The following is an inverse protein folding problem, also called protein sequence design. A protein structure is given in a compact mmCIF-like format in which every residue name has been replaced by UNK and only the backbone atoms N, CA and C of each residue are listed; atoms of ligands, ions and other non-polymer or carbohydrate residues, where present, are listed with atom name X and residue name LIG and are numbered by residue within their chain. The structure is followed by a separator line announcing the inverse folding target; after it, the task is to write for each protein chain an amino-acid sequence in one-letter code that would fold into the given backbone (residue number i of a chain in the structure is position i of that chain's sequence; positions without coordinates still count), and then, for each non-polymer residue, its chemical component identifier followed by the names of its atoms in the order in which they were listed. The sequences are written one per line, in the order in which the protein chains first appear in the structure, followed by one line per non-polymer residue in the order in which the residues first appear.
data_IF_653677420943
#
_entry.id   IF_653677420943
#
_cell.length_a   1.000
_cell.length_b   1.000
_cell.length_c   1.000
_cell.angle_alpha   90.00
_cell.angle_beta   90.00
_cell.angle_gamma   90.00
#
_symmetry.space_group_name_H-M   'P 1'
#
loop_
_entity.id
_entity.type
_entity.pdbx_description
1 polymer ?
#
# COMPACT_ATOMS: atom_id res chain seq x y z
N UNK A 1 -29.13 17.08 23.96
CA UNK A 1 -29.09 17.19 22.30
C UNK A 1 -28.08 15.82 22.27
N UNK A 2 -27.18 15.26 23.34
CA UNK A 2 -26.27 13.59 23.44
C UNK A 2 -27.32 12.91 23.04
N UNK A 3 -28.66 12.56 23.23
CA UNK A 3 -29.84 11.73 22.95
C UNK A 3 -29.77 11.35 21.35
N UNK A 4 -30.05 12.37 20.81
CA UNK A 4 -30.35 12.64 19.01
C UNK A 4 -29.53 12.17 18.03
N UNK A 5 -28.33 11.91 18.03
CA UNK A 5 -27.08 11.48 17.05
C UNK A 5 -26.65 10.51 17.59
N UNK A 6 -26.68 9.66 18.62
CA UNK A 6 -26.98 8.32 18.69
C UNK A 6 -28.00 7.29 18.48
N UNK A 7 -29.01 8.31 18.06
CA UNK A 7 -30.06 7.35 17.97
C UNK A 7 -30.56 7.55 16.33
N UNK A 8 -29.44 8.22 15.44
CA UNK A 8 -29.08 8.29 14.05
C UNK A 8 -28.57 7.06 13.68
N UNK A 9 -27.05 7.42 14.31
CA UNK A 9 -26.50 6.03 13.62
C UNK A 9 -26.57 4.60 14.05
N UNK A 10 -27.18 4.61 15.29
CA UNK A 10 -28.16 3.32 16.25
C UNK A 10 -29.43 3.34 14.95
N UNK A 11 -29.55 3.89 14.67
CA UNK A 11 -31.12 3.84 13.84
C UNK A 11 -30.46 3.25 11.76
N UNK A 12 -29.40 3.60 11.50
CA UNK A 12 -28.92 3.24 10.60
C UNK A 12 -28.49 1.67 10.21
N UNK A 13 -27.48 1.00 11.73
CA UNK A 13 -27.46 -0.20 11.91
C UNK A 13 -28.82 -1.09 11.91
N UNK A 14 -29.43 -0.79 13.36
CA UNK A 14 -30.89 -0.96 13.44
C UNK A 14 -32.17 -1.47 12.58
N UNK A 15 -32.09 -0.41 11.35
CA UNK A 15 -32.78 -0.41 10.23
C UNK A 15 -32.37 -1.71 9.18
N UNK A 16 -30.86 -1.93 9.29
CA UNK A 16 -29.91 -2.87 8.72
C UNK A 16 -30.32 -4.33 9.09
N UNK A 17 -30.16 -4.16 10.58
CA UNK A 17 -30.55 -5.65 11.27
C UNK A 17 -32.06 -6.76 10.35
N UNK A 18 -32.86 -5.62 10.45
CA UNK A 18 -33.84 -6.95 10.08
C UNK A 18 -33.53 -7.60 8.60
N UNK A 19 -32.62 -6.85 7.60
CA UNK A 19 -32.13 -7.76 6.37
C UNK A 19 -30.59 -7.48 5.80
N UNK A 20 -30.08 -8.23 6.10
CA UNK A 20 -28.96 -9.08 5.71
C UNK A 20 -27.49 -8.35 6.42
N UNK A 21 -26.93 -9.79 7.64
CA UNK A 21 -25.97 -9.68 8.35
C UNK A 21 -24.78 -9.60 7.91
N UNK A 22 -24.72 -8.90 6.68
CA UNK A 22 -23.35 -8.66 5.63
C UNK A 22 -23.42 -7.28 5.31
N UNK A 23 -23.71 -6.17 5.83
CA UNK A 23 -23.22 -5.33 4.62
C UNK A 23 -22.10 -4.30 5.77
N UNK A 24 -20.98 -4.56 4.94
CA UNK A 24 -19.78 -3.56 5.44
C UNK A 24 -20.06 -1.78 5.11
N UNK A 25 -19.73 -1.08 6.15
CA UNK A 25 -19.78 0.66 5.56
C UNK A 25 -18.37 0.98 6.08
N UNK A 26 -18.25 1.98 5.04
CA UNK A 26 -16.92 2.80 5.17
C UNK A 26 -17.18 4.20 4.32
N UNK A 27 -16.12 4.66 4.63
CA UNK A 27 -15.97 6.31 4.36
C UNK A 27 -14.80 6.91 4.38
N UNK A 28 -15.26 8.40 4.16
CA UNK A 28 -13.79 9.17 4.30
C UNK A 28 -13.95 10.39 5.21
N UNK A 29 -13.04 9.39 6.45
CA UNK A 29 -13.26 10.18 7.68
C UNK A 29 -11.94 11.46 8.07
N UNK A 30 -12.16 12.50 6.99
CA UNK A 30 -11.63 13.46 7.39
C UNK A 30 -12.13 14.65 8.02
N UNK A 31 -10.95 15.30 8.72
CA UNK A 31 -11.71 15.96 10.04
C UNK A 31 -11.18 17.49 9.78
N UNK A 32 -11.57 18.23 8.83
CA UNK A 32 -11.76 19.60 8.73
C UNK A 32 -12.92 20.52 8.27
N UNK A 33 -13.05 22.13 7.77
CA UNK A 33 -13.88 22.56 7.66
C UNK A 33 -15.03 23.25 9.45
N UNK A 34 -15.78 23.02 9.22
CA UNK A 34 -16.36 23.24 10.38
C UNK A 34 -16.94 22.66 11.33
N UNK A 35 -17.06 21.37 10.61
CA UNK A 35 -16.93 20.09 11.83
C UNK A 35 -15.39 20.25 12.56
N UNK A 36 -14.78 20.33 12.06
CA UNK A 36 -13.33 20.01 12.58
C UNK A 36 -13.03 20.23 14.36
N UNK A 37 -12.43 19.11 14.87
CA UNK A 37 -12.48 19.19 16.50
C UNK A 37 -13.47 18.92 17.02
N UNK A 38 -14.75 18.45 16.58
CA UNK A 38 -16.10 18.25 16.76
C UNK A 38 -16.68 19.69 16.80
N UNK A 39 -16.46 20.54 15.92
CA UNK A 39 -17.04 22.03 16.09
C UNK A 39 -18.84 22.13 15.82
N UNK A 40 -18.95 20.95 15.35
CA UNK A 40 -20.47 20.57 14.98
C UNK A 40 -21.08 19.56 15.90
N UNK A 41 -20.41 19.01 17.07
CA UNK A 41 -20.92 17.71 17.39
C UNK A 41 -19.63 17.00 17.18
N UNK A 42 -19.59 15.41 17.65
CA UNK A 42 -19.34 14.30 17.38
C UNK A 42 -19.10 14.01 16.15
N UNK A 43 -18.06 14.40 15.03
CA UNK A 43 -18.28 14.04 13.32
C UNK A 43 -18.06 12.83 13.77
N UNK A 44 -18.22 11.76 12.07
CA UNK A 44 -17.43 10.97 11.95
C UNK A 44 -15.90 10.50 11.46
N UNK A 45 -14.57 11.59 12.09
CA UNK A 45 -14.05 11.53 11.87
C UNK A 45 -13.20 10.41 12.07
N UNK A 46 -11.77 10.02 11.18
CA UNK A 46 -11.28 8.54 11.70
C UNK A 46 -10.84 8.57 13.34
N UNK A 47 -10.41 9.12 13.82
CA UNK A 47 -10.42 9.03 15.25
C UNK A 47 -11.53 8.74 15.95
N UNK A 48 -12.93 9.76 15.89
CA UNK A 48 -14.31 9.58 16.08
C UNK A 48 -14.50 8.06 15.79
N UNK A 49 -14.21 7.39 14.52
CA UNK A 49 -15.56 6.04 14.19
C UNK A 49 -14.93 4.83 14.57
N UNK A 50 -13.42 5.15 15.44
CA UNK A 50 -12.74 3.90 15.54
C UNK A 50 -13.29 3.18 16.80
N UNK A 51 -13.68 1.75 17.10
CA UNK A 51 -14.21 0.75 17.59
C UNK A 51 -15.72 0.38 17.14
N UNK A 52 -16.04 1.26 15.86
CA UNK A 52 -17.43 0.95 15.58
C UNK A 52 -17.27 -0.07 14.42
N UNK A 53 -16.93 -0.63 13.79
CA UNK A 53 -16.68 -1.15 12.85
C UNK A 53 -16.56 -0.73 11.09
N UNK A 54 -17.01 0.59 11.13
CA UNK A 54 -17.24 1.47 10.11
C UNK A 54 -16.02 1.83 10.10
N UNK A 55 -15.15 1.37 8.23
CA UNK A 55 -14.17 1.73 7.76
C UNK A 55 -14.04 3.14 7.64
N UNK A 56 -12.40 3.51 7.65
CA UNK A 56 -11.87 4.67 6.71
C UNK A 56 -10.91 4.58 6.05
N UNK A 57 -10.52 5.52 4.89
CA UNK A 57 -9.76 5.02 4.20
C UNK A 57 -8.17 5.78 4.81
N UNK A 58 -7.84 4.92 4.69
CA UNK A 58 -5.76 5.26 5.51
C UNK A 58 -5.20 6.06 4.64
N UNK A 59 -5.08 7.27 4.17
CA UNK A 59 -4.14 7.95 3.87
C UNK A 59 -2.72 7.84 4.36
N UNK A 60 -2.28 8.04 5.20
CA UNK A 60 -1.21 7.51 5.76
C UNK A 60 -0.06 6.59 5.06
N UNK A 61 -0.96 5.56 4.78
CA UNK A 61 -0.53 4.30 3.95
C UNK A 61 -0.31 4.91 2.17
N UNK A 62 -1.80 5.56 1.89
CA UNK A 62 -1.01 6.54 0.84
C UNK A 62 0.21 7.03 0.20
N UNK A 63 0.29 7.99 1.61
CA UNK A 63 1.43 9.08 1.20
C UNK A 63 2.56 8.25 1.27
N UNK A 64 2.70 7.51 2.24
CA UNK A 64 4.11 7.04 2.66
C UNK A 64 4.33 6.31 1.24
N UNK A 65 3.74 5.40 0.66
CA UNK A 65 4.00 4.55 -0.16
C UNK A 65 4.31 5.20 -1.60
N UNK A 66 3.60 7.03 -1.85
CA UNK A 66 3.58 7.57 -2.95
C UNK A 66 4.50 8.78 -3.12
N UNK A 67 4.73 9.47 -1.50
CA UNK A 67 5.30 10.44 -1.87
C UNK A 67 4.40 11.73 -1.50
N UNK A 68 4.63 12.11 -0.23
CA UNK A 68 3.75 13.81 0.00
C UNK A 68 2.69 14.13 0.33
N UNK A 69 1.75 14.87 -0.42
CA UNK A 69 0.03 14.44 0.24
C UNK A 69 -0.22 15.23 -1.29
N UNK A 70 -2.04 14.97 -1.95
CA UNK A 70 -1.78 15.45 -2.62
C UNK A 70 -2.29 16.81 -2.60
N UNK A 71 -1.68 17.89 -1.70
CA UNK A 71 -1.77 19.17 -1.57
C UNK A 71 -0.33 19.06 -1.17
N UNK A 72 0.61 18.74 -1.13
CA UNK A 72 2.20 19.46 -1.19
C UNK A 72 2.70 19.06 -2.65
N UNK A 73 4.00 19.46 -2.54
CA UNK A 73 4.91 19.55 -3.88
C UNK A 73 4.53 18.70 -4.99
N UNK A 74 4.25 18.48 -5.95
CA UNK A 74 3.81 17.18 -7.13
C UNK A 74 5.06 16.23 -7.27
N UNK A 75 6.66 16.86 -6.94
CA UNK A 75 7.71 15.49 -7.08
C UNK A 75 7.97 15.39 -5.78
N UNK A 76 7.47 15.31 -4.38
CA UNK A 76 8.02 15.07 -3.55
C UNK A 76 8.01 13.34 -3.53
N UNK A 77 8.65 12.70 -3.18
CA UNK A 77 8.94 11.30 -3.23
C UNK A 77 8.48 10.69 -2.07
N UNK A 78 8.00 9.34 -1.98
CA UNK A 78 7.95 8.37 -1.60
C UNK A 78 8.48 7.46 -1.42
N UNK A 79 8.19 6.08 -1.07
CA UNK A 79 8.49 4.49 -0.61
C UNK A 79 8.67 3.61 -2.09
N UNK A 80 8.04 4.21 -2.96
CA UNK A 80 8.02 3.70 -4.54
C UNK A 80 8.02 4.41 -5.55
N UNK A 81 8.08 5.62 -5.47
CA UNK A 81 8.63 6.53 -6.63
C UNK A 81 9.75 7.08 -6.38
N UNK A 82 11.04 6.32 -5.33
CA UNK A 82 12.71 6.55 -4.88
C UNK A 82 12.98 7.40 -4.22
N UNK A 83 12.27 7.79 -3.47
CA UNK A 83 12.72 8.30 -1.89
C UNK A 83 14.06 8.03 -1.33
N UNK A 84 15.28 8.76 -1.61
CA UNK A 84 16.61 8.33 -1.22
C UNK A 84 17.45 7.46 -2.04
N UNK A 85 16.64 6.45 -2.80
CA UNK A 85 17.34 5.15 -3.85
C UNK A 85 17.61 5.99 -5.14
N UNK A 86 16.33 6.28 -5.76
CA UNK A 86 16.37 6.88 -6.89
C UNK A 86 16.09 8.72 -6.98
N UNK A 87 16.68 9.50 -6.70
CA UNK A 87 16.02 10.83 -6.72
C UNK A 87 15.98 11.03 -7.63
N UNK A 88 14.86 12.10 -7.99
CA UNK A 88 14.35 12.69 -9.09
C UNK A 88 14.57 13.72 -9.42
N UNK A 89 15.64 14.49 -8.67
CA UNK A 89 15.96 15.94 -8.68
C UNK A 89 15.36 16.83 -8.35
N UNK A 90 14.05 17.04 -7.47
CA UNK A 90 13.43 17.94 -6.29
C UNK A 90 14.21 17.45 -4.97
N UNK A 91 14.78 19.03 -4.55
CA UNK A 91 15.83 19.34 -3.84
C UNK A 91 14.67 18.66 -2.35
N UNK A 92 14.81 17.79 -1.31
CA UNK A 92 14.09 17.48 -0.50
C UNK A 92 14.87 18.06 0.92
N UNK A 93 16.09 18.94 0.87
CA UNK A 93 17.21 19.11 1.74
C UNK A 93 18.67 17.62 1.60
N UNK A 94 19.10 17.52 2.70
CA UNK A 94 20.45 16.99 2.60
C UNK A 94 19.64 15.20 2.71
N UNK A 95 20.91 14.57 2.51
CA UNK A 95 20.69 13.31 2.36
C UNK A 95 20.29 12.27 3.89
N UNK A 96 20.52 12.90 4.80
CA UNK A 96 20.10 12.22 6.10
C UNK A 96 18.46 12.62 6.44
N UNK A 97 18.43 13.78 6.16
CA UNK A 97 16.85 14.52 6.37
C UNK A 97 15.74 13.47 5.20
N UNK A 98 16.27 13.26 3.82
CA UNK A 98 15.39 12.62 2.55
C UNK A 98 15.56 10.98 3.57
N UNK A 99 16.40 10.46 4.19
CA UNK A 99 17.15 9.23 4.40
C UNK A 99 16.12 8.81 5.52
N UNK A 100 16.09 9.80 6.33
CA UNK A 100 14.87 9.92 7.85
C UNK A 100 13.17 10.35 7.19
N UNK A 101 13.02 10.76 6.28
CA UNK A 101 11.91 10.95 5.45
C UNK A 101 11.36 9.47 5.12
N UNK A 102 12.71 8.66 4.34
CA UNK A 102 11.93 7.40 3.46
C UNK A 102 12.26 6.36 4.96
N UNK A 103 12.64 6.25 5.80
CA UNK A 103 12.88 5.81 7.31
C UNK A 103 11.18 5.79 8.07
N UNK A 104 10.69 7.31 8.10
CA UNK A 104 9.27 7.64 8.71
C UNK A 104 8.12 6.66 7.75
N UNK A 105 8.31 6.89 6.31
CA UNK A 105 7.68 6.53 5.21
C UNK A 105 7.31 4.38 5.39
N UNK A 106 8.19 4.04 6.05
CA UNK A 106 8.88 3.17 5.83
C UNK A 106 7.64 2.49 7.10
N UNK A 107 7.99 3.25 8.30
CA UNK A 107 7.26 2.65 9.75
C UNK A 107 5.77 3.24 9.60
N UNK A 108 5.52 4.23 8.86
CA UNK A 108 3.87 4.48 8.51
C UNK A 108 3.28 2.88 7.25
N UNK A 109 4.28 2.96 6.26
CA UNK A 109 3.56 1.33 5.65
C UNK A 109 3.38 0.27 6.61
N UNK A 110 4.06 0.44 7.22
CA UNK A 110 4.26 -1.25 8.02
C UNK A 110 3.15 -1.10 9.01
N UNK A 111 3.33 0.33 9.41
CA UNK A 111 1.61 0.53 10.81
C UNK A 111 0.48 0.20 9.85
N UNK A 112 0.30 1.03 8.66
CA UNK A 112 -0.61 0.80 7.95
C UNK A 112 -0.96 -1.28 6.96
N UNK A 113 0.00 -1.93 6.60
CA UNK A 113 0.23 -3.01 6.97
C UNK A 113 -0.21 -4.08 7.75
N UNK A 114 -0.04 -3.76 9.05
CA UNK A 114 -0.56 -4.09 10.16
C UNK A 114 -1.97 -3.70 10.78
N UNK A 115 -2.96 -3.21 9.56
CA UNK A 115 -4.18 -3.09 9.08
C UNK A 115 -4.27 -1.32 10.41
N UNK A 116 -3.41 -0.30 10.41
CA UNK A 116 -3.23 0.68 10.52
C UNK A 116 -3.93 1.09 11.88
N UNK A 117 -3.45 -0.52 12.67
CA UNK A 117 -3.87 -0.76 14.32
C UNK A 117 -3.37 0.35 15.34
N UNK A 118 -4.14 0.81 15.91
CA UNK A 118 -3.28 1.86 17.21
C UNK A 118 -2.43 1.41 17.82
N UNK A 119 -3.37 0.24 18.75
CA UNK A 119 -2.15 -0.92 19.63
C UNK A 119 -1.01 -1.97 19.00
N UNK A 120 -1.12 -1.81 17.93
CA UNK A 120 0.14 -2.95 17.47
C UNK A 120 1.37 -2.47 17.78
N UNK A 121 2.30 -3.03 17.76
CA UNK A 121 3.71 -2.92 18.40
C UNK A 121 4.27 -3.53 17.23
N UNK A 122 4.89 -2.37 17.19
CA UNK A 122 6.17 -2.57 15.92
C UNK A 122 7.28 -1.83 16.29
N UNK A 123 8.80 -2.53 15.70
CA UNK A 123 9.89 -2.09 15.79
C UNK A 123 10.00 -0.20 14.96
N UNK A 124 10.09 0.23 15.18
CA UNK A 124 10.28 1.74 14.49
C UNK A 124 11.45 2.11 13.94
N UNK A 125 11.67 2.72 13.07
CA UNK A 125 13.37 3.02 12.61
C UNK A 125 14.58 3.51 13.50
N UNK A 126 13.87 4.16 14.32
CA UNK A 126 14.78 4.66 15.56
C UNK A 126 15.38 2.73 16.80
N UNK A 127 14.41 1.98 16.07
CA UNK A 127 15.26 0.44 17.04
C UNK A 127 13.84 0.50 18.28
N UNK A 128 13.25 1.07 18.34
CA UNK A 128 12.01 1.11 19.51
C UNK A 128 11.11 0.32 19.45
N UNK A 129 10.57 -0.40 20.10
CA UNK A 129 9.42 -0.97 20.10
C UNK A 129 8.17 0.50 20.67
N UNK A 130 7.46 0.27 19.62
CA UNK A 130 6.40 1.69 19.74
C UNK A 130 4.96 0.72 19.43
N UNK A 131 3.89 1.44 19.90
CA UNK A 131 2.55 1.53 19.15
C UNK A 131 2.16 1.95 18.14
N UNK A 132 1.17 1.73 17.25
CA UNK A 132 1.07 2.04 15.77
C UNK A 132 0.41 3.76 16.24
N UNK A 133 0.04 4.06 17.49
CA UNK A 133 -0.36 5.72 17.21
C UNK A 133 0.58 6.47 18.27
N UNK A 134 1.69 5.47 18.49
CA UNK A 134 2.95 6.10 18.53
C UNK A 134 3.89 6.65 17.55
N UNK A 135 3.98 6.35 16.31
CA UNK A 135 4.33 6.49 15.35
C UNK A 135 3.50 7.52 14.89
N UNK A 136 4.20 8.96 14.41
CA UNK A 136 3.27 10.25 14.06
C UNK A 136 3.68 10.33 12.55
N UNK A 137 2.84 11.11 12.40
CA UNK A 137 2.63 12.09 10.92
C UNK A 137 3.70 13.41 11.01
N UNK A 138 3.98 14.05 10.22
CA UNK A 138 4.97 15.23 10.20
C UNK A 138 4.11 16.53 11.00
N UNK A 139 2.51 16.09 11.03
CA UNK A 139 1.66 17.21 11.80
C UNK A 139 1.61 16.98 13.17
N UNK A 140 2.08 15.69 13.61
CA UNK A 140 1.98 15.30 15.04
C UNK A 140 0.84 14.28 15.34
N UNK A 141 0.06 13.43 14.14
CA UNK A 141 -1.18 12.83 14.39
C UNK A 141 -0.44 11.85 14.27
N UNK A 142 -1.23 10.63 15.41
CA UNK A 142 -1.15 9.03 15.27
C UNK A 142 -1.14 8.85 13.76
N UNK A 143 -0.29 7.71 13.62
CA UNK A 143 -0.25 7.11 12.02
C UNK A 143 -1.54 6.20 12.34
N UNK A 144 -1.77 5.45 13.21
CA UNK A 144 -2.58 4.38 13.22
C UNK A 144 -3.66 4.61 14.56
N UNK A 145 -4.46 4.35 14.05
CA UNK A 145 -6.06 5.09 14.75
C UNK A 145 -6.94 4.26 14.65
N UNK A 146 -7.22 2.69 14.05
CA UNK A 146 -8.03 1.84 13.92
C UNK A 146 -8.07 0.64 15.36
N UNK A 147 -9.25 -0.25 15.91
CA UNK A 147 -9.12 -0.86 16.61
C UNK A 147 -9.92 -2.39 16.54
N UNK A 148 -9.96 -2.40 15.02
CA UNK A 148 -10.20 -3.55 14.26
C UNK A 148 -9.79 -3.57 13.05
N UNK A 149 -8.84 -4.41 12.50
CA UNK A 149 -8.60 -4.33 10.53
C UNK A 149 -9.83 -4.18 9.37
N UNK A 150 -10.81 -4.44 9.94
CA UNK A 150 -12.00 -4.23 9.26
C UNK A 150 -12.75 -2.60 8.83
N UNK A 151 -11.57 -1.98 10.30
CA UNK A 151 -11.49 0.14 10.02
C UNK A 151 -11.28 0.53 9.38
N UNK A 152 -10.03 -0.33 8.49
CA UNK A 152 -8.85 0.13 7.58
C UNK A 152 -9.15 0.06 6.08
N UNK A 153 -9.47 1.15 5.42
CA UNK A 153 -9.54 0.70 4.10
C UNK A 153 -8.43 1.38 3.27
N UNK A 154 -7.08 0.51 3.34
CA UNK A 154 -5.90 0.63 2.61
C UNK A 154 -6.01 0.70 0.85
N UNK A 155 -5.43 1.98 0.78
CA UNK A 155 -5.22 2.39 -0.63
C UNK A 155 -3.97 2.92 -1.60
N UNK A 156 -3.92 3.13 -2.69
CA UNK A 156 -2.44 3.83 -2.93
C UNK A 156 -3.33 4.77 -4.21
N UNK A 157 -4.45 4.44 -4.52
CA UNK A 157 -5.00 5.59 -5.91
C UNK A 157 -6.92 5.47 -5.21
N UNK A 158 -7.54 6.02 -5.86
CA UNK A 158 -8.65 6.23 -5.67
C UNK A 158 -9.48 7.37 -7.21
N UNK A 159 -10.23 7.62 -7.51
CA UNK A 159 -11.05 8.28 -8.43
C UNK A 159 -10.52 10.09 -8.35
N UNK A 160 -10.43 9.89 -7.23
CA UNK A 160 -9.63 11.83 -6.89
C UNK A 160 -8.28 11.68 -6.93
N UNK A 161 -7.37 13.12 -6.79
CA UNK A 161 -6.29 12.53 -7.49
C UNK A 161 -5.58 12.15 -8.62
N UNK A 162 -4.20 12.40 -9.02
CA UNK A 162 -3.84 11.55 -9.69
C UNK A 162 -4.19 9.81 -10.03
N UNK A 163 -3.57 9.21 -11.32
CA UNK A 163 -4.15 7.63 -10.84
C UNK A 163 -2.90 7.03 -10.54
N UNK A 164 -2.85 5.92 -10.41
CA UNK A 164 -1.36 5.23 -9.60
C UNK A 164 -0.10 5.15 -11.15
N UNK A 165 -0.96 5.04 -11.89
CA UNK A 165 0.28 5.08 -13.06
C UNK A 165 1.09 6.68 -13.45
N UNK A 166 -0.20 7.79 -13.61
CA UNK A 166 0.19 9.38 -13.33
C UNK A 166 1.26 9.76 -12.54
N UNK A 167 0.84 9.79 -11.14
CA UNK A 167 1.19 9.89 -10.06
C UNK A 167 2.94 9.30 -9.60
N UNK A 168 2.49 8.11 -10.51
CA UNK A 168 4.38 7.17 -10.38
C UNK A 168 4.96 8.12 -11.45
N UNK A 169 4.25 8.21 -12.63
CA UNK A 169 5.39 8.82 -13.88
C UNK A 169 5.49 10.69 -13.58
N UNK A 170 4.91 11.00 -12.47
CA UNK A 170 5.28 12.21 -12.09
C UNK A 170 6.10 12.26 -10.99
N UNK A 171 6.43 11.33 -9.85
CA UNK A 171 7.34 11.56 -9.10
C UNK A 171 8.42 10.61 -9.42
N UNK A 172 8.69 9.91 -10.22
CA UNK A 172 9.69 9.02 -10.45
C UNK A 172 10.63 9.82 -11.56
N UNK A 173 11.94 9.66 -11.73
CA UNK A 173 12.99 10.24 -12.69
C UNK A 173 12.75 10.60 -13.74
N UNK A 174 13.01 11.07 -14.34
CA UNK A 174 12.43 11.12 -15.97
C UNK A 174 12.85 10.17 -16.87
N UNK A 175 14.53 9.91 -16.39
CA UNK A 175 15.02 8.92 -17.26
C UNK A 175 14.84 7.47 -16.63
N UNK A 176 13.97 6.89 -16.04
CA UNK A 176 13.69 5.59 -15.91
C UNK A 176 12.84 5.07 -16.92
N UNK A 177 12.87 3.71 -17.10
CA UNK A 177 11.49 3.33 -18.49
C UNK A 177 10.35 3.32 -18.01
N UNK A 178 9.34 3.02 -19.04
CA UNK A 178 8.19 2.51 -18.96
C UNK A 178 8.17 1.46 -18.04
N UNK A 179 9.21 0.15 -18.30
CA UNK A 179 8.97 -1.24 -17.84
C UNK A 179 9.03 -1.29 -16.16
N UNK A 180 10.06 0.08 -15.77
CA UNK A 180 10.61 0.64 -14.20
C UNK A 180 9.24 0.61 -13.45
N UNK A 181 8.56 2.07 -14.43
CA UNK A 181 7.34 2.46 -13.79
C UNK A 181 6.51 1.29 -13.60
N UNK A 182 6.09 0.20 -14.88
CA UNK A 182 4.84 -0.49 -14.71
C UNK A 182 5.30 -1.72 -12.89
N UNK A 183 6.71 -1.78 -12.92
CA UNK A 183 7.15 -2.30 -11.77
C UNK A 183 6.49 -1.90 -10.61
N UNK A 184 7.14 -0.63 -10.60
CA UNK A 184 6.62 0.64 -9.44
C UNK A 184 4.82 0.17 -9.05
N UNK A 185 3.99 0.25 -10.30
CA UNK A 185 3.07 0.05 -10.24
C UNK A 185 2.70 -0.89 -9.72
N UNK A 186 3.13 -2.27 -9.83
CA UNK A 186 3.23 -3.32 -9.50
C UNK A 186 3.26 -3.69 -8.14
N UNK A 187 4.30 -2.99 -7.77
CA UNK A 187 4.73 -2.31 -6.22
C UNK A 187 3.71 -2.30 -5.26
N UNK A 188 3.31 -1.40 -5.49
CA UNK A 188 2.57 -0.11 -4.56
C UNK A 188 1.12 -1.34 -4.76
N UNK A 189 0.72 -1.34 -5.73
CA UNK A 189 -0.75 -2.36 -5.65
C UNK A 189 -0.52 -3.75 -4.66
N UNK A 190 0.96 -4.39 -4.80
CA UNK A 190 1.00 -5.32 -3.85
C UNK A 190 1.33 -4.81 -2.25
N UNK A 191 1.54 -4.32 -2.24
CA UNK A 191 1.56 -3.40 -0.78
C UNK A 191 0.14 -3.25 -0.21
N UNK A 192 -0.61 -2.64 -1.02
CA UNK A 192 -2.35 -2.98 -0.74
C UNK A 192 -2.60 -4.34 -0.50
N UNK A 193 -2.78 -5.08 -1.68
CA UNK A 193 -3.12 -6.22 -1.56
C UNK A 193 -2.76 -7.02 -0.62
N UNK A 194 -1.63 -7.16 -0.35
CA UNK A 194 -0.72 -7.72 0.42
C UNK A 194 -1.19 -7.41 2.11
N UNK A 195 -1.75 -6.28 2.44
CA UNK A 195 -1.92 -5.50 3.58
C UNK A 195 -2.83 -6.49 4.39
N UNK A 196 -2.58 -6.45 5.82
CA UNK A 196 -3.83 -6.45 6.57
C UNK A 196 -5.29 -5.70 6.57
N UNK A 197 -6.08 -5.62 6.86
CA UNK A 197 -7.67 -4.85 6.32
C UNK A 197 -7.72 -5.11 5.23
N UNK A 198 -8.75 -4.06 4.52
CA UNK A 198 -9.70 -4.19 3.65
C UNK A 198 -8.78 -3.57 2.56
N UNK A 199 -8.02 -4.13 1.38
CA UNK A 199 -7.34 -3.10 0.16
C UNK A 199 -8.32 -2.79 -0.37
N UNK A 200 -8.10 -1.59 -1.18
CA UNK A 200 -9.29 -0.66 -2.00
C UNK A 200 -8.50 -0.52 -3.40
N UNK A 201 -8.82 -0.63 -4.33
CA UNK A 201 -7.94 -0.38 -5.92
C UNK A 201 -9.15 0.41 -6.37
N UNK A 202 -8.49 1.60 -7.17
CA UNK A 202 -9.05 2.58 -8.51
C UNK A 202 -8.98 1.49 -9.53
N UNK A 203 -10.52 1.48 -9.92
CA UNK A 203 -10.52 0.81 -11.57
C UNK A 203 -9.72 1.22 -12.81
N UNK A 204 -8.72 0.52 -12.93
CA UNK A 204 -7.37 0.89 -14.05
C UNK A 204 -6.16 0.76 -13.49
N UNK A 205 -5.99 0.68 -11.96
CA UNK A 205 -4.82 0.45 -11.40
C UNK A 205 -4.15 -0.98 -11.87
N UNK A 206 -4.93 -2.17 -12.11
CA UNK A 206 -4.19 -3.06 -12.54
C UNK A 206 -3.79 -2.99 -13.94
N UNK A 207 -4.14 -2.01 -14.83
CA UNK A 207 -4.01 -1.52 -16.42
C UNK A 207 -3.35 -0.60 -16.75
N UNK A 208 -2.83 -0.20 -15.99
CA UNK A 208 -2.04 1.60 -15.64
C UNK A 208 -2.68 2.32 -15.95
N UNK A 209 -3.86 2.72 -16.11
CA UNK A 209 -4.92 3.50 -16.03
C UNK A 209 -4.19 4.91 -15.95
N UNK A 210 -3.98 5.82 -17.08
CA UNK A 210 -3.99 7.14 -16.86
C UNK A 210 -4.92 7.85 -17.05
N UNK A 211 -4.93 9.35 -16.86
CA UNK A 211 -5.96 10.10 -17.10
C UNK A 211 -5.47 11.50 -17.32
N UNK A 212 -3.84 11.43 -18.56
CA UNK A 212 -2.92 12.27 -18.55
C UNK A 212 -2.57 13.19 -17.60
N UNK A 213 -2.35 13.05 -16.22
CA UNK A 213 -1.73 13.64 -15.16
C UNK A 213 -3.09 14.54 -14.74
N UNK A 214 -4.15 14.20 -15.05
CA UNK A 214 -5.65 14.59 -14.45
C UNK A 214 -5.66 14.73 -13.23
N UNK A 215 -5.34 15.77 -12.02
CA UNK A 215 -5.74 15.35 -10.98
C UNK A 215 -7.02 15.51 -10.09
N UNK A 216 -7.74 16.12 -10.93
CA UNK A 216 -9.62 16.34 -10.49
C UNK A 216 -10.59 15.73 -11.97
N UNK A 217 -10.40 14.80 -12.24
CA UNK A 217 -11.42 14.89 -13.64
C UNK A 217 -12.74 14.04 -13.37
N UNK A 218 -13.39 15.23 -12.48
CA UNK A 218 -14.60 14.40 -11.76
C UNK A 218 -15.71 15.10 -13.41
N UNK A 219 -15.20 16.11 -14.29
CA UNK A 219 -15.86 16.80 -15.40
C UNK A 219 -14.97 17.01 -16.16
N UNK A 220 -13.73 16.08 -16.57
CA UNK A 220 -13.38 15.94 -17.63
C UNK A 220 -13.51 15.25 -18.61
N UNK A 221 -14.51 14.59 -18.93
CA UNK A 221 -15.32 13.47 -19.83
C UNK A 221 -14.77 12.77 -20.11
N UNK A 222 -15.42 11.75 -21.39
CA UNK A 222 -14.68 10.71 -21.26
C UNK A 222 -13.59 10.26 -21.76
N UNK A 223 -12.79 11.35 -22.32
CA UNK A 223 -11.46 11.86 -23.15
C UNK A 223 -10.83 11.34 -22.45
N UNK A 224 -10.85 12.25 -21.19
CA UNK A 224 -9.56 11.80 -19.63
C UNK A 224 -9.48 10.81 -19.49
N UNK A 225 -11.21 10.89 -18.78
CA UNK A 225 -11.37 9.53 -18.08
C UNK A 225 -11.70 7.91 -18.38
N UNK A 226 -10.95 7.74 -19.90
CA UNK A 226 -11.30 6.62 -20.40
C UNK A 226 -10.62 5.35 -20.01
N UNK A 227 -11.78 3.73 -19.89
CA UNK A 227 -11.12 3.04 -19.60
C UNK A 227 -11.05 2.35 -20.89
N UNK A 228 -10.23 1.54 -21.39
CA UNK A 228 -10.04 0.59 -22.60
C UNK A 228 -9.57 -0.61 -21.90
N UNK A 229 -10.85 -1.25 -22.29
CA UNK A 229 -10.83 -2.87 -22.26
C UNK A 229 -10.26 -3.49 -23.19
N UNK A 230 -9.77 -3.04 -24.57
CA UNK A 230 -8.98 -3.78 -25.38
C UNK A 230 -7.64 -3.69 -25.07
N UNK A 231 -7.19 -3.00 -23.99
CA UNK A 231 -5.44 -3.08 -23.53
C UNK A 231 -4.87 -2.68 -24.73
N UNK A 232 -4.95 -1.74 -25.74
CA UNK A 232 -4.21 -1.33 -26.79
C UNK A 232 -3.49 0.42 -26.30
N UNK A 233 -4.07 0.77 -25.03
CA UNK A 233 -3.67 2.19 -24.65
C UNK A 233 -4.14 2.19 -22.80
N UNK A 234 -3.25 2.74 -22.11
CA UNK A 234 -3.74 2.96 -21.13
C UNK A 234 -4.15 4.42 -21.04
N UNK A 235 -4.25 5.53 -22.07
CA UNK A 235 -4.70 6.96 -21.99
C UNK A 235 -3.97 7.99 -21.62
N UNK A 236 -2.21 7.39 -21.29
CA UNK A 236 -1.67 8.28 -21.20
C UNK A 236 -1.05 9.16 -22.60
N UNK A 237 -0.68 10.78 -22.05
CA UNK A 237 -0.30 11.19 -23.38
C UNK A 237 -1.38 11.98 -24.43
N UNK A 238 -3.09 11.76 -23.64
CA UNK A 238 -3.74 12.19 -24.58
C UNK A 238 -4.11 13.92 -24.72
N UNK A 239 -3.30 14.94 -24.36
CA UNK A 239 -2.91 16.30 -24.15
C UNK A 239 -2.60 16.35 -23.15
N UNK A 240 -3.06 18.22 -22.46
CA UNK A 240 -2.65 18.10 -21.31
C UNK A 240 -4.02 18.35 -20.69
N UNK A 241 -3.91 18.23 -19.56
CA UNK A 241 -5.35 18.24 -18.54
C UNK A 241 -6.14 19.56 -18.20
N UNK A 242 -7.50 19.16 -18.20
CA UNK A 242 -8.44 21.11 -18.05
C UNK A 242 -7.65 21.78 -17.42
N UNK A 243 -7.00 23.28 -17.81
CA UNK A 243 -6.54 24.28 -17.02
C UNK A 243 -6.89 24.35 -15.71
N UNK A 244 -8.18 24.51 -15.69
CA UNK A 244 -9.08 24.75 -13.72
C UNK A 244 -8.41 24.07 -13.06
N UNK A 245 -7.77 23.04 -13.20
CA UNK A 245 -7.44 21.84 -11.74
C UNK A 245 -5.78 22.11 -11.75
N UNK A 246 -5.11 22.24 -13.63
CA UNK A 246 -3.91 21.69 -13.45
C UNK A 246 -3.11 22.44 -14.06
N UNK A 247 -3.30 23.64 -14.49
CA UNK A 247 -2.29 24.52 -15.28
C UNK A 247 -1.14 24.80 -14.13
N UNK A 248 -1.32 24.84 -13.00
CA UNK A 248 0.21 25.10 -12.22
C UNK A 248 1.12 24.00 -12.61
N UNK A 249 0.94 22.96 -12.71
CA UNK A 249 1.43 21.41 -12.86
C UNK A 249 1.73 21.64 -14.38
N UNK A 250 1.38 22.27 -15.17
CA UNK A 250 1.82 22.34 -16.87
C UNK A 250 2.90 22.12 -16.95
N UNK A 251 3.83 22.77 -16.45
CA UNK A 251 5.25 22.75 -17.03
C UNK A 251 6.26 21.27 -16.45
N UNK A 252 5.49 20.81 -15.18
CA UNK A 252 6.12 19.56 -14.96
C UNK A 252 5.67 18.49 -16.04
N UNK A 253 4.12 18.62 -16.75
CA UNK A 253 3.44 17.27 -17.34
C UNK A 253 3.86 17.75 -18.63
N UNK A 254 3.83 18.60 -19.13
CA UNK A 254 4.19 19.04 -20.68
C UNK A 254 5.33 18.02 -21.19
N UNK A 255 6.43 18.00 -20.47
CA UNK A 255 7.86 17.13 -20.82
C UNK A 255 7.43 16.00 -20.77
N UNK A 256 6.54 15.20 -19.65
CA UNK A 256 6.40 13.89 -19.74
C UNK A 256 5.36 13.47 -20.54
N UNK A 257 4.29 14.07 -21.28
CA UNK A 257 3.46 13.74 -21.78
C UNK A 257 4.10 13.45 -23.37
N UNK A 258 4.94 14.60 -23.79
CA UNK A 258 5.66 14.73 -25.10
C UNK A 258 6.57 13.35 -24.86
N UNK A 259 7.46 13.38 -23.78
CA UNK A 259 8.45 11.83 -24.13
C UNK A 259 7.60 10.53 -24.27
N UNK A 260 8.24 9.70 -25.46
CA UNK A 260 7.54 8.74 -26.02
C UNK A 260 7.77 7.39 -24.87
N UNK A 261 8.65 7.76 -24.63
CA UNK A 261 9.52 6.46 -23.39
C UNK A 261 8.37 6.26 -21.96
N UNK A 262 7.96 7.33 -21.54
CA UNK A 262 6.80 7.06 -20.79
C UNK A 262 5.39 6.12 -21.07
N UNK A 263 5.07 6.70 -22.09
CA UNK A 263 3.73 5.42 -22.83
C UNK A 263 4.00 3.89 -22.75
N UNK A 264 2.73 3.16 -21.94
CA UNK A 264 2.90 2.04 -22.26
C UNK A 264 2.35 1.36 -23.11
N UNK A 265 3.02 0.49 -23.74
CA UNK A 265 2.57 -0.25 -24.85
C UNK A 265 1.67 -1.48 -24.46
N UNK A 266 0.85 -2.14 -25.07
CA UNK A 266 -0.34 -3.70 -24.68
C UNK A 266 0.67 -4.20 -23.99
N UNK A 267 2.05 -4.84 -24.27
CA UNK A 267 2.54 -5.93 -23.61
C UNK A 267 2.93 -5.49 -22.46
N UNK A 268 2.92 -4.58 -21.87
CA UNK A 268 2.86 -3.49 -20.12
C UNK A 268 2.01 -3.62 -19.60
N UNK A 269 0.69 -3.07 -20.26
CA UNK A 269 -0.70 -3.69 -19.69
C UNK A 269 -1.01 -4.82 -19.49
N UNK A 270 -0.86 -5.73 -20.17
CA UNK A 270 -1.56 -6.93 -19.94
C UNK A 270 -0.43 -7.49 -19.30
N UNK A 271 0.72 -7.27 -18.90
CA UNK A 271 1.53 -7.69 -17.74
C UNK A 271 1.31 -7.76 -16.61
N UNK A 272 0.67 -6.06 -16.53
CA UNK A 272 0.58 -5.37 -15.41
C UNK A 272 -1.22 -5.81 -14.87
N UNK A 273 -1.60 -6.52 -15.44
CA UNK A 273 -3.39 -6.97 -15.63
C UNK A 273 -2.74 -8.47 -14.81
N UNK A 274 -1.83 -9.16 -15.41
CA UNK A 274 -1.68 -10.40 -14.89
C UNK A 274 -0.90 -10.67 -13.23
N UNK A 275 -0.29 -9.70 -13.07
CA UNK A 275 0.67 -9.71 -12.31
C UNK A 275 -0.08 -9.27 -10.74
N UNK A 276 -1.09 -8.04 -11.17
CA UNK A 276 -2.33 -7.77 -10.45
C UNK A 276 -2.88 -9.13 -10.09
N UNK A 277 -3.73 -9.79 -10.81
CA UNK A 277 -4.70 -11.01 -10.75
C UNK A 277 -3.63 -12.12 -10.20
N UNK A 278 -2.24 -12.13 -10.46
CA UNK A 278 -1.22 -13.10 -9.67
C UNK A 278 -1.38 -12.59 -7.84
N UNK A 279 -1.01 -11.48 -7.46
CA UNK A 279 -1.00 -10.94 -6.49
C UNK A 279 -2.27 -11.17 -5.40
N UNK A 280 -3.58 -11.02 -6.25
CA UNK A 280 -5.30 -11.01 -5.96
C UNK A 280 -5.00 -12.81 -5.39
N UNK A 281 -4.50 -13.75 -6.35
CA UNK A 281 -4.85 -15.13 -5.84
C UNK A 281 -3.73 -15.56 -5.01
N UNK A 282 -2.27 -14.53 -4.43
CA UNK A 282 -1.91 -15.26 -3.46
C UNK A 282 -2.54 -14.34 -1.92
N UNK A 283 -3.09 -13.28 -2.08
CA UNK A 283 -3.88 -12.83 -1.08
C UNK A 283 -5.17 -13.77 -0.80
N UNK A 284 -5.62 -14.56 -1.63
CA UNK A 284 -6.70 -15.30 -1.41
C UNK A 284 -6.80 -16.50 -1.39
N UNK A 285 -5.13 -17.24 -1.61
CA UNK A 285 -4.54 -18.96 -1.59
C UNK A 285 -4.09 -19.33 0.35
N UNK A 286 -4.42 -17.80 1.69
CA UNK A 286 -4.23 -18.17 2.44
C UNK A 286 -5.13 -17.29 3.52
N UNK A 287 -5.94 -17.48 4.28
CA UNK A 287 -6.11 -16.94 5.27
C UNK A 287 -5.41 -16.04 6.51
N UNK A 288 -4.19 -16.10 6.08
CA UNK A 288 -3.14 -15.48 6.82
C UNK A 288 -3.28 -13.72 6.55
N UNK A 289 -3.12 -13.57 5.16
CA UNK A 289 -3.42 -12.48 4.66
C UNK A 289 -4.64 -11.28 5.08
N UNK A 290 -5.59 -11.94 5.79
CA UNK A 290 -7.12 -11.76 5.91
C UNK A 290 -7.19 -11.91 7.10
N UNK A 291 -6.92 -11.39 8.43
CA UNK A 291 -6.84 -12.04 9.67
C UNK A 291 -7.75 -10.79 10.21
N UNK A 292 -8.81 -11.21 11.08
CA UNK A 292 -10.07 -11.03 11.45
C UNK A 292 -10.03 -9.93 12.76
N UNK A 293 -9.24 -10.23 13.25
CA UNK A 293 -9.08 -9.50 14.65
C UNK A 293 -7.68 -8.70 15.01
N UNK A 294 -7.60 -7.69 15.61
CA UNK A 294 -6.40 -7.26 16.12
C UNK A 294 -5.53 -7.76 17.17
N UNK A 295 -5.77 -8.58 17.79
CA UNK A 295 -5.16 -9.34 18.65
C UNK A 295 -4.45 -10.68 17.81
N UNK A 296 -5.23 -11.06 16.45
CA UNK A 296 -4.43 -11.88 15.72
C UNK A 296 -3.42 -11.44 14.99
N UNK A 297 -3.42 -10.39 14.38
CA UNK A 297 -2.73 -9.23 13.98
C UNK A 297 -1.47 -9.21 15.01
N UNK A 298 -1.58 -8.83 15.74
CA UNK A 298 -0.33 -8.85 16.70
C UNK A 298 0.37 -10.15 17.07
N UNK A 299 -0.53 -11.23 17.64
CA UNK A 299 0.55 -12.52 17.75
C UNK A 299 1.19 -12.81 16.06
N UNK A 300 1.28 -12.53 15.23
CA UNK A 300 1.05 -13.14 13.99
C UNK A 300 2.09 -12.37 13.05
N UNK A 301 1.84 -11.26 13.11
CA UNK A 301 2.30 -10.06 11.84
C UNK A 301 3.77 -10.02 12.51
N UNK A 302 5.35 -9.75 11.51
CA UNK A 302 6.07 -9.16 12.45
C UNK A 302 6.80 -8.41 11.06
N UNK A 303 7.42 -7.67 11.35
CA UNK A 303 8.27 -6.61 10.34
C UNK A 303 9.75 -6.89 10.59
N UNK A 304 10.91 -7.27 9.66
CA UNK A 304 12.20 -8.12 10.16
C UNK A 304 13.15 -7.06 9.62
N UNK A 305 12.56 -6.20 8.67
CA UNK A 305 13.83 -4.62 8.17
C UNK A 305 13.45 -3.71 9.06
N UNK A 306 13.95 -3.38 10.28
CA UNK A 306 13.62 -2.46 10.77
C UNK A 306 14.89 -2.04 11.84
N UNK A 307 14.69 -1.11 12.85
CA UNK A 307 15.66 -0.74 13.24
C UNK A 307 16.56 0.11 12.81
N UNK A 308 17.94 0.92 13.54
CA UNK A 308 18.93 1.31 12.74
C UNK A 308 19.75 0.90 11.65
N UNK A 309 19.87 -0.30 11.30
CA UNK A 309 20.68 -1.01 10.41
C UNK A 309 19.71 -1.83 9.36
N UNK A 310 18.43 -0.79 9.33
CA UNK A 310 17.64 -1.38 8.12
C UNK A 310 18.06 -1.08 7.11
N UNK A 311 17.91 -1.93 5.66
CA UNK A 311 18.41 -1.97 4.52
C UNK A 311 17.25 -0.44 3.84
N UNK A 312 17.44 0.48 2.98
CA UNK A 312 17.11 1.23 2.51
C UNK A 312 15.77 1.01 1.10
N UNK A 313 14.54 0.66 1.47
CA UNK A 313 13.67 0.93 0.27
C UNK A 313 13.43 -0.27 0.03
N UNK A 314 13.27 -1.59 1.53
CA UNK A 314 12.72 -2.98 1.62
C UNK A 314 11.92 -3.06 2.65
N UNK A 315 10.72 -3.88 2.53
CA UNK A 315 9.82 -4.05 3.75
C UNK A 315 10.08 -5.74 3.72
N UNK A 316 10.02 -6.16 4.62
CA UNK A 316 10.09 -7.91 5.08
C UNK A 316 8.95 -8.04 5.94
N UNK A 317 7.92 -8.49 5.38
CA UNK A 317 6.52 -8.77 6.44
C UNK A 317 6.70 -10.27 6.55
N UNK A 318 6.69 -10.79 7.83
CA UNK A 318 5.92 -12.33 8.15
C UNK A 318 4.64 -12.53 8.80
N UNK A 319 4.03 -13.64 8.24
CA UNK A 319 2.66 -14.29 9.06
C UNK A 319 3.07 -15.41 9.15
N UNK A 320 3.26 -15.52 10.48
CA UNK A 320 3.07 -17.24 11.44
C UNK A 320 1.71 -17.45 11.61
N UNK A 321 1.55 -18.67 11.37
CA UNK A 321 0.31 -19.75 11.37
C UNK A 321 0.73 -20.76 12.98
N UNK A 322 -0.32 -21.00 13.72
CA UNK A 322 -0.46 -22.37 14.82
C UNK A 322 -0.77 -23.16 13.84
N UNK A 323 -0.14 -24.33 15.28
CA UNK A 323 -0.62 -25.78 14.57
C UNK A 323 -1.68 -26.39 15.55
N UNK A 324 -2.32 -27.04 14.55
CA UNK A 324 -3.41 -28.01 15.24
C UNK A 324 -3.22 -29.52 16.32
N UNK A 325 -3.65 -29.14 17.56
CA UNK A 325 -3.40 -29.63 18.86
C UNK A 325 -2.08 -29.16 19.43
N UNK A 326 -1.45 -27.79 19.51
CA UNK A 326 -0.09 -27.56 19.83
C UNK A 326 -0.50 -26.32 20.76
N UNK A 327 -0.48 -25.90 21.85
CA UNK A 327 -0.58 -24.86 22.71
C UNK A 327 0.07 -23.82 21.94
N UNK A 328 -0.47 -22.19 22.02
CA UNK A 328 0.04 -21.32 21.46
C UNK A 328 -0.99 -20.56 20.42
N UNK A 329 -0.79 -20.32 19.27
CA UNK A 329 -1.77 -19.84 17.73
C UNK A 329 -2.33 -21.18 17.19
N UNK A 330 -3.44 -20.95 17.29
CA UNK A 330 -4.80 -21.83 16.57
C UNK A 330 -3.86 -22.25 15.05
N UNK A 331 -4.09 -22.80 14.07
CA UNK A 331 -3.85 -23.27 13.09
C UNK A 331 -4.98 -22.43 12.26
N UNK A 332 -4.95 -21.57 10.95
CA UNK A 332 -5.99 -21.16 10.50
C UNK A 332 -5.69 -21.61 9.26
N UNK A 333 -4.29 -21.80 8.64
CA UNK A 333 -4.38 -22.07 6.69
C UNK A 333 -4.10 -23.63 7.63
N UNK A 334 -4.73 -24.80 5.95
CA UNK A 334 -4.33 -26.12 6.34
C UNK A 334 -3.04 -25.74 5.06
N UNK A 335 -2.83 -25.25 4.46
CA UNK A 335 -1.49 -25.66 3.54
C UNK A 335 0.16 -24.85 4.22
N UNK A 336 -0.14 -23.17 4.82
CA UNK A 336 0.84 -22.62 5.04
C UNK A 336 1.52 -22.58 6.49
N UNK A 337 2.32 -22.90 7.10
CA UNK A 337 2.55 -22.78 8.54
C UNK A 337 3.28 -21.19 8.54
N UNK A 338 3.76 -20.90 7.52
CA UNK A 338 4.82 -19.47 7.78
C UNK A 338 4.80 -18.96 6.00
N UNK A 339 4.39 -17.39 6.28
CA UNK A 339 4.74 -17.12 4.78
C UNK A 339 5.08 -15.29 5.60
N UNK A 340 5.95 -15.34 4.38
CA UNK A 340 6.96 -14.12 4.26
C UNK A 340 6.82 -13.09 2.86
N UNK A 341 6.57 -12.11 3.02
CA UNK A 341 6.67 -11.18 1.71
C UNK A 341 7.72 -10.05 1.88
N UNK A 342 8.49 -10.37 0.62
CA UNK A 342 9.54 -8.99 1.30
C UNK A 342 9.40 -8.05 -0.62
N UNK A 343 9.45 -6.76 -0.55
CA UNK A 343 8.79 -5.30 -1.50
C UNK A 343 10.38 -5.06 -1.49
N UNK A 344 10.75 -5.05 -2.25
CA UNK A 344 12.03 -3.98 -2.67
C UNK A 344 11.79 -3.07 -3.98
N UNK A 345 11.64 -1.97 -3.11
CA UNK A 345 11.79 -0.75 -3.93
C UNK A 345 12.75 -0.22 -5.00
N UNK A 346 14.50 -1.24 -4.72
CA UNK A 346 15.26 -0.13 -5.42
C UNK A 346 15.20 -0.52 -6.75
N UNK A 347 16.03 -0.05 -7.44
CA UNK A 347 16.61 -0.26 -9.05
C UNK A 347 17.22 -1.68 -8.98
N UNK A 348 18.07 -1.98 -7.99
CA UNK A 348 18.85 -3.38 -8.05
C UNK A 348 18.44 -4.42 -6.95
N UNK A 349 19.36 -5.45 -7.44
CA UNK A 349 18.53 -6.32 -6.55
C UNK A 349 19.37 -6.27 -4.57
N UNK A 350 18.77 -6.71 -4.18
CA UNK A 350 18.63 -6.61 -2.77
C UNK A 350 19.25 -8.30 -2.19
N UNK A 351 19.87 -8.18 -0.60
CA UNK A 351 20.26 -9.38 -0.17
C UNK A 351 20.13 -8.91 1.19
N UNK A 352 18.74 -9.83 1.61
CA UNK A 352 18.14 -9.10 3.60
C UNK A 352 18.26 -10.82 3.97
N UNK A 353 19.58 -10.41 5.24
CA UNK A 353 19.46 -12.00 6.54
C UNK A 353 18.50 -11.25 7.67
N UNK A 354 17.75 -12.36 8.44
CA UNK A 354 17.58 -12.19 9.28
C UNK A 354 17.83 -13.35 10.43
N UNK A 355 18.49 -13.44 11.23
CA UNK A 355 18.98 -14.44 12.07
C UNK A 355 17.64 -15.27 12.25
N UNK A 356 16.05 -14.67 12.66
CA UNK A 356 15.28 -15.03 13.07
C UNK A 356 14.77 -15.96 12.12
N UNK A 357 15.02 -15.81 10.37
CA UNK A 357 14.39 -16.36 9.56
C UNK A 357 15.44 -17.86 9.29
N UNK A 358 16.54 -17.99 9.79
CA UNK A 358 17.31 -19.37 9.71
C UNK A 358 16.56 -20.46 9.75
N UNK A 359 16.81 -21.62 9.15
CA UNK A 359 16.25 -22.82 9.24
C UNK A 359 14.92 -23.40 9.37
N UNK A 360 13.92 -22.21 8.73
CA UNK A 360 12.73 -22.50 8.09
C UNK A 360 12.65 -23.11 6.72
N UNK A 361 11.70 -23.45 5.92
CA UNK A 361 11.44 -24.40 4.85
C UNK A 361 10.91 -23.67 3.92
N UNK A 362 11.55 -22.24 3.50
CA UNK A 362 10.88 -21.44 3.05
C UNK A 362 11.11 -21.70 1.24
N UNK A 363 10.09 -21.56 0.54
CA UNK A 363 10.23 -21.63 -0.92
C UNK A 363 9.09 -19.94 -2.07
N UNK A 364 9.94 -20.16 -2.69
CA UNK A 364 8.74 -18.94 -3.53
C UNK A 364 7.70 -19.68 -3.35
N UNK A 365 6.58 -18.60 -3.51
CA UNK A 365 5.08 -18.76 -3.86
C UNK A 365 4.32 -19.69 -5.11
N UNK A 366 3.98 -20.65 -4.92
CA UNK A 366 3.82 -21.70 -5.98
C UNK A 366 3.41 -20.41 -7.83
N UNK A 367 2.34 -19.57 -6.89
CA UNK A 367 1.83 -18.74 -8.22
C UNK A 367 2.97 -17.97 -8.20
N UNK A 368 3.83 -17.23 -7.99
CA UNK A 368 5.08 -16.29 -8.52
C UNK A 368 6.30 -17.41 -8.90
N UNK A 369 5.96 -18.73 -8.87
CA UNK A 369 7.05 -19.45 -9.80
C UNK A 369 6.10 -19.93 -11.19
N UNK A 370 5.10 -20.13 -11.33
CA UNK A 370 3.78 -20.31 -12.61
C UNK A 370 3.60 -18.95 -13.04
N UNK A 371 4.23 -17.69 -12.85
CA UNK A 371 3.93 -16.55 -13.50
C UNK A 371 4.70 -15.99 -14.46
N UNK A 372 4.47 -14.95 -15.14
CA UNK A 372 5.00 -15.04 -16.71
C UNK A 372 6.06 -13.96 -16.43
N UNK A 373 6.49 -13.46 -15.12
CA UNK A 373 7.54 -12.69 -14.55
C UNK A 373 8.49 -13.23 -14.66
N UNK A 374 9.88 -13.33 -15.50
CA UNK A 374 10.27 -14.19 -15.09
C UNK A 374 11.78 -13.38 -13.65
N UNK A 375 11.17 -12.22 -13.23
CA UNK A 375 12.23 -11.14 -12.60
C UNK A 375 11.88 -12.12 -10.90
N UNK A 376 10.64 -11.90 -10.61
CA UNK A 376 10.36 -12.48 -9.52
C UNK A 376 10.45 -13.99 -9.19
N UNK A 377 11.01 -14.93 -10.26
CA UNK A 377 11.27 -16.17 -10.23
C UNK A 377 12.76 -16.46 -9.84
N UNK A 378 13.77 -15.41 -9.74
CA UNK A 378 15.02 -15.00 -9.34
C UNK A 378 15.13 -14.75 -8.35
N UNK A 379 13.99 -15.06 -6.92
CA UNK A 379 13.68 -14.61 -5.72
C UNK A 379 14.25 -16.17 -4.77
N UNK A 380 15.29 -15.83 -4.05
CA UNK A 380 16.05 -16.87 -3.81
C UNK A 380 15.78 -16.86 -1.90
N UNK A 381 15.65 -17.82 -1.14
CA UNK A 381 15.82 -18.02 -0.25
C UNK A 381 16.87 -19.12 0.59
N UNK A 382 17.62 -18.77 1.65
CA UNK A 382 19.04 -19.47 2.40
C UNK A 382 18.63 -19.96 3.47
N UNK A 383 18.75 -21.71 3.46
CA UNK A 383 18.36 -21.60 4.96
C UNK A 383 19.43 -21.70 5.62
N UNK A 384 20.12 -22.00 5.74
CA UNK A 384 21.44 -21.73 6.46
C UNK A 384 21.84 -20.57 6.83
N UNK A 385 21.76 -19.28 6.53
CA UNK A 385 21.98 -17.82 6.65
C UNK A 385 20.49 -16.91 7.00
N UNK A 386 19.29 -17.67 6.65
CA UNK A 386 18.26 -16.58 6.97
C UNK A 386 17.80 -15.74 5.83
N UNK A 387 18.58 -16.06 4.42
CA UNK A 387 19.32 -15.01 3.59
C UNK A 387 17.52 -14.88 2.75
N UNK A 388 17.34 -13.56 1.99
CA UNK A 388 16.78 -13.87 0.95
C UNK A 388 17.46 -12.48 -0.04
N UNK A 389 17.14 -13.16 -1.34
CA UNK A 389 17.57 -12.62 -2.61
C UNK A 389 16.22 -11.82 -3.48
N UNK A 390 15.99 -10.54 -3.25
CA UNK A 390 15.07 -10.27 -3.82
C UNK A 390 15.27 -9.11 -5.58
N UNK A 391 14.84 -9.77 -6.71
CA UNK A 391 15.33 -8.73 -6.98
C UNK A 391 14.63 -7.20 -7.64
N UNK A 392 15.53 -6.64 -8.25
CA UNK A 392 15.08 -4.75 -8.39
C UNK A 392 13.47 -4.98 -8.29
N UNK A 393 13.17 -3.92 -8.06
CA UNK A 393 11.30 -3.76 -7.80
C UNK A 393 10.14 -4.51 -8.04
N UNK A 394 10.48 -5.20 -7.21
CA UNK A 394 9.86 -6.65 -6.99
C UNK A 394 9.32 -7.21 -5.72
N UNK A 395 8.13 -7.09 -5.55
CA UNK A 395 7.36 -8.01 -4.76
C UNK A 395 7.53 -10.08 -4.71
N UNK A 396 8.27 -10.39 -3.86
CA UNK A 396 8.33 -11.67 -3.37
C UNK A 396 7.67 -12.36 -2.34
N UNK A 397 6.78 -13.57 -2.21
CA UNK A 397 6.55 -13.78 -1.50
C UNK A 397 7.10 -15.35 -1.35
N UNK A 398 7.39 -15.94 -0.05
CA UNK A 398 8.11 -17.15 0.39
C UNK A 398 6.72 -17.80 1.47
N UNK A 399 6.71 -19.03 1.13
CA UNK A 399 5.84 -19.85 1.82
C UNK A 399 6.20 -20.99 2.74
N UNK A 400 6.25 -21.47 3.71
CA UNK A 400 6.87 -22.80 4.55
C UNK A 400 5.44 -23.57 4.36
N UNK A 401 5.74 -24.72 3.37
CA UNK A 401 4.48 -25.83 3.36
C UNK A 401 4.07 -26.60 4.60
N UNK A 402 2.91 -26.59 5.40
CA UNK A 402 2.71 -28.11 6.07
C UNK A 402 3.36 -29.50 5.90
N UNK A 403 4.51 -29.82 6.56
CA UNK A 403 4.36 -31.33 6.45
C UNK A 403 3.25 -31.86 6.20
N UNK A 404 3.03 -32.61 5.22
CA UNK A 404 1.41 -33.47 5.06
C UNK A 404 1.88 -35.13 5.99
#
# INVERSE_FOLDING_TARGET
MRKLQLRSEQRYQKDSDNHRSSKQSYGEGWDFGEVAKNGRGINASQFNICGTGIGSFNDRIRDAILGGSPFGHPLQQGFVTGLFYQPNGHDLGDKTVVKSMLAASQDHIQAGMAANLRDFVLTSHGGQEVKGSEVLTHDGLPVAYTLCPTETINYASAHDNETLFDIISMKTPMKISVDERCRLNHLATSIIALSQGIPFFHCGDEMLRSKSLDRDSYNSGDWFNRLDFSYTSNNWGVGLPPKGKNEDNWPLIKPRLADPSFRPQNKHILAAVENFLSILRIRYSSPLFRLRTANAIQKRVCFHNTGPSWVPGVIVMSIEDGYEGMPGLAQLDPVYSFILVAFNACPTEISFSSPALRARSLQLHPIQLMSNDELVKNSKYDASSGNFIVPAKTTSVFVERRAT
#
